data_IF_554854562981
#
_entry.id   IF_554854562981
#
_cell.length_a   1.000
_cell.length_b   1.000
_cell.length_c   1.000
_cell.angle_alpha   90.00
_cell.angle_beta   90.00
_cell.angle_gamma   90.00
#
_symmetry.space_group_name_H-M   'P 1'
#
loop_
_entity.id
_entity.type
_entity.pdbx_description
1 polymer ?
#
# COMPACT_ATOMS: atom_id res chain seq x y z
N UNK A 1 14.35 23.19 -15.65
CA UNK A 1 14.55 21.37 -15.05
C UNK A 1 15.39 21.53 -14.47
N UNK A 2 15.16 20.32 -13.15
CA UNK A 2 16.57 19.47 -12.42
C UNK A 2 16.79 18.37 -13.24
N UNK A 3 17.86 17.94 -13.14
CA UNK A 3 18.20 16.33 -13.39
C UNK A 3 18.38 15.68 -12.20
N UNK A 4 17.57 14.09 -12.36
CA UNK A 4 17.33 13.36 -11.26
C UNK A 4 18.73 12.90 -10.53
N UNK A 5 19.32 13.45 -10.86
CA UNK A 5 21.33 13.03 -10.40
C UNK A 5 21.41 13.61 -9.61
N UNK A 6 20.77 14.72 -9.84
CA UNK A 6 20.65 16.16 -8.87
C UNK A 6 19.63 15.93 -7.20
N UNK A 7 18.78 14.91 -7.87
CA UNK A 7 18.16 15.02 -6.63
C UNK A 7 17.61 13.56 -5.99
N UNK A 8 19.19 12.69 -6.03
CA UNK A 8 19.20 11.16 -5.30
C UNK A 8 19.25 11.69 -3.65
N UNK A 9 19.63 13.11 -2.83
CA UNK A 9 19.52 13.65 -1.73
C UNK A 9 18.27 13.50 -1.10
N UNK A 10 17.36 14.15 -1.59
CA UNK A 10 15.70 14.29 -1.40
C UNK A 10 15.22 13.06 -1.64
N UNK A 11 15.21 12.19 -2.34
CA UNK A 11 15.29 10.79 -2.63
C UNK A 11 15.29 9.91 -1.59
N UNK A 12 16.80 9.79 -1.12
CA UNK A 12 17.69 8.38 -0.06
C UNK A 12 16.74 8.96 1.42
N UNK A 13 16.63 10.85 1.35
CA UNK A 13 16.22 11.29 2.75
C UNK A 13 14.86 11.15 2.94
N UNK A 14 14.06 11.25 1.90
CA UNK A 14 12.27 11.06 2.03
C UNK A 14 12.12 9.62 2.36
N UNK A 15 13.34 8.43 1.67
CA UNK A 15 12.76 7.06 1.66
C UNK A 15 13.08 6.93 3.36
N UNK A 16 14.23 7.08 4.02
CA UNK A 16 14.37 7.54 5.84
C UNK A 16 13.65 7.73 6.07
N UNK A 17 12.59 8.99 5.87
CA UNK A 17 11.66 10.21 6.89
C UNK A 17 10.43 8.65 6.82
N UNK A 18 9.94 8.50 5.58
CA UNK A 18 8.47 7.97 5.22
C UNK A 18 8.86 6.14 5.91
N UNK A 19 10.21 5.42 5.98
CA UNK A 19 10.26 4.02 6.39
C UNK A 19 10.11 4.20 8.28
N UNK A 20 10.82 5.19 8.59
CA UNK A 20 10.49 5.70 10.34
C UNK A 20 9.28 5.97 10.63
N UNK A 21 8.46 7.06 9.56
CA UNK A 21 6.88 7.19 10.41
C UNK A 21 6.41 6.10 9.76
N UNK A 22 6.49 4.90 9.14
CA UNK A 22 6.12 3.84 8.76
C UNK A 22 5.72 2.89 9.96
N UNK A 23 7.02 2.54 10.75
CA UNK A 23 7.67 2.09 11.44
C UNK A 23 6.97 2.58 12.77
N UNK A 24 6.84 4.14 13.39
CA UNK A 24 5.83 4.48 14.12
C UNK A 24 4.50 3.71 14.13
N UNK A 25 3.89 3.99 13.10
CA UNK A 25 2.73 4.04 12.83
C UNK A 25 2.19 2.03 13.13
N UNK A 26 2.99 1.45 12.66
CA UNK A 26 2.76 0.01 12.72
C UNK A 26 3.31 -0.68 13.76
N UNK A 27 4.37 -0.35 14.40
CA UNK A 27 4.82 -0.99 14.86
C UNK A 27 4.92 -0.46 16.55
N UNK A 28 4.60 1.16 16.48
CA UNK A 28 4.65 1.43 18.01
C UNK A 28 3.17 2.16 18.20
N UNK A 29 2.38 2.70 17.60
CA UNK A 29 1.45 3.02 17.54
C UNK A 29 0.01 1.96 17.59
N UNK A 30 -0.98 1.73 18.12
CA UNK A 30 -1.62 1.02 18.78
C UNK A 30 -2.93 0.79 17.83
N UNK A 31 -3.26 1.81 16.61
CA UNK A 31 -4.35 2.11 16.08
C UNK A 31 -4.65 0.72 14.97
N UNK A 32 -3.74 0.53 14.26
CA UNK A 32 -3.70 -0.67 13.00
C UNK A 32 -3.98 -1.97 14.09
N UNK A 33 -3.85 -2.02 15.23
CA UNK A 33 -4.33 -3.52 16.03
C UNK A 33 -5.57 -3.87 15.28
N UNK A 34 -6.54 -3.38 15.12
CA UNK A 34 -8.16 -3.91 14.37
C UNK A 34 -8.18 -3.68 13.14
N UNK A 35 -7.10 -3.97 12.12
CA UNK A 35 -7.00 -4.07 10.50
C UNK A 35 -7.75 -5.17 10.44
N UNK A 36 -7.35 -6.55 11.14
CA UNK A 36 -7.44 -7.48 10.81
C UNK A 36 -8.27 -8.44 11.99
N UNK A 37 -9.62 -8.76 12.07
CA UNK A 37 -10.08 -9.51 13.16
C UNK A 37 -9.73 -11.14 12.95
N UNK A 38 -9.83 -11.43 13.95
CA UNK A 38 -9.71 -12.93 14.17
C UNK A 38 -10.95 -13.82 13.81
N UNK A 39 -10.63 -15.20 13.06
CA UNK A 39 -11.95 -15.81 13.13
C UNK A 39 -12.23 -16.47 14.24
N UNK A 40 -13.46 -16.88 14.23
CA UNK A 40 -14.31 -17.49 15.27
C UNK A 40 -13.59 -18.39 15.26
N UNK A 41 -13.52 -19.44 14.15
CA UNK A 41 -12.79 -20.79 14.27
C UNK A 41 -11.65 -20.78 13.66
N UNK A 42 -10.40 -20.51 14.05
CA UNK A 42 -9.49 -20.33 13.24
C UNK A 42 -8.34 -21.55 12.92
N UNK A 43 -8.53 -22.53 13.90
CA UNK A 43 -7.93 -23.17 13.86
C UNK A 43 -8.74 -24.13 13.01
N UNK A 44 -9.92 -24.36 12.89
CA UNK A 44 -10.84 -25.63 12.04
C UNK A 44 -10.45 -24.95 10.78
N UNK A 45 -10.77 -23.57 10.16
CA UNK A 45 -9.94 -23.34 9.01
C UNK A 45 -8.39 -23.30 8.40
N UNK A 46 -7.20 -23.24 9.69
CA UNK A 46 -6.39 -23.51 9.08
C UNK A 46 -6.11 -25.24 8.61
N UNK A 47 -6.79 -25.72 9.44
CA UNK A 47 -6.68 -27.71 9.46
C UNK A 47 -7.04 -27.61 7.84
N UNK A 48 -8.41 -27.28 7.72
CA UNK A 48 -9.39 -27.50 6.24
C UNK A 48 -8.06 -26.50 5.19
N UNK A 49 -7.18 -25.83 4.98
CA UNK A 49 -6.48 -25.62 4.48
C UNK A 49 -5.31 -26.45 4.17
N UNK A 50 -4.63 -26.44 5.03
CA UNK A 50 -3.42 -27.90 4.75
C UNK A 50 -4.09 -29.10 4.58
N UNK A 51 -5.04 -29.74 4.97
CA UNK A 51 -5.93 -30.75 4.35
C UNK A 51 -6.16 -30.84 2.94
N UNK A 52 -6.67 -30.05 2.34
CA UNK A 52 -6.54 -29.27 1.29
C UNK A 52 -5.30 -29.37 0.19
N UNK A 53 -4.32 -28.71 1.14
CA UNK A 53 -2.60 -28.74 0.43
C UNK A 53 -2.79 -27.06 -0.05
N UNK A 54 -3.55 -26.33 0.02
CA UNK A 54 -4.22 -24.61 -0.18
C UNK A 54 -2.41 -23.89 -0.11
N UNK A 55 -1.97 -23.90 -1.33
CA UNK A 55 -0.22 -23.66 -1.30
C UNK A 55 -0.61 -22.22 -1.05
N UNK A 56 0.98 -21.24 -1.32
CA UNK A 56 0.57 -19.69 -1.21
C UNK A 56 -0.14 -19.00 -2.84
N UNK A 57 -1.12 -18.16 -2.54
CA UNK A 57 -1.50 -18.06 -3.56
C UNK A 57 -2.55 -16.55 -3.18
N UNK A 58 -3.50 -16.23 -3.95
CA UNK A 58 -4.70 -15.69 -3.90
C UNK A 58 -5.90 -16.73 -4.66
N UNK A 59 -6.99 -16.17 -3.98
CA UNK A 59 -8.02 -16.78 -3.92
C UNK A 59 -9.17 -16.44 -3.53
N UNK A 60 -10.36 -16.69 -4.23
CA UNK A 60 -11.48 -16.55 -4.40
C UNK A 60 -12.71 -17.48 -4.03
N UNK A 61 -13.37 -17.53 -2.90
CA UNK A 61 -14.17 -18.80 -2.36
C UNK A 61 -15.95 -18.08 -2.48
N UNK A 62 -16.70 -18.62 -3.21
CA UNK A 62 -16.60 -19.31 -4.15
C UNK A 62 -15.79 -19.09 -5.41
N UNK A 63 -15.23 -19.62 -6.27
CA UNK A 63 -14.19 -19.14 -7.32
C UNK A 63 -15.19 -19.43 -8.63
N UNK A 64 -15.11 -18.00 -9.59
CA UNK A 64 -15.82 -18.05 -10.78
C UNK A 64 -15.02 -17.36 -11.42
N UNK A 65 -14.41 -17.77 -12.90
CA UNK A 65 -14.04 -17.06 -13.82
C UNK A 65 -14.50 -16.29 -14.38
N UNK A 66 -15.72 -16.81 -15.20
CA UNK A 66 -16.28 -16.27 -16.80
C UNK A 66 -17.94 -15.85 -16.40
N UNK A 67 -17.83 -14.71 -17.20
CA UNK A 67 -19.65 -14.42 -16.49
C UNK A 67 -20.59 -15.50 -17.42
N UNK A 68 -20.37 -16.54 -17.85
CA UNK A 68 -21.16 -17.71 -17.92
C UNK A 68 -21.24 -18.45 -16.68
N UNK A 69 -20.11 -18.84 -16.28
CA UNK A 69 -20.15 -19.50 -14.49
C UNK A 69 -21.18 -19.02 -13.86
N UNK A 70 -20.91 -17.14 -13.57
CA UNK A 70 -21.60 -16.52 -12.52
C UNK A 70 -22.98 -16.20 -13.35
N UNK A 71 -23.37 -16.31 -14.12
CA UNK A 71 -24.44 -16.40 -14.27
C UNK A 71 -25.40 -18.10 -14.10
N UNK A 72 -24.54 -18.76 -14.28
CA UNK A 72 -25.01 -20.66 -13.55
C UNK A 72 -26.20 -20.65 -12.81
N UNK A 73 -27.26 -21.31 -12.58
CA UNK A 73 -27.96 -21.52 -11.14
C UNK A 73 -27.19 -21.96 -10.19
N UNK A 74 -26.10 -22.53 -10.29
CA UNK A 74 -25.68 -23.42 -9.19
C UNK A 74 -24.48 -22.29 -8.34
N UNK A 75 -23.78 -21.34 -9.10
CA UNK A 75 -22.84 -20.37 -8.53
C UNK A 75 -23.73 -19.27 -8.33
N UNK A 76 -25.03 -18.94 -8.84
CA UNK A 76 -25.80 -18.30 -8.23
C UNK A 76 -25.88 -18.04 -6.56
N UNK A 77 -26.78 -19.68 -6.49
CA UNK A 77 -27.01 -20.36 -5.24
C UNK A 77 -25.62 -20.47 -4.08
N UNK A 78 -24.71 -21.04 -4.81
CA UNK A 78 -23.56 -20.71 -3.76
C UNK A 78 -23.09 -19.23 -3.23
N UNK A 79 -23.23 -18.30 -4.02
CA UNK A 79 -22.68 -16.55 -4.05
C UNK A 79 -23.96 -16.29 -2.98
N UNK A 80 -25.48 -16.54 -3.45
CA UNK A 80 -26.43 -16.38 -2.19
C UNK A 80 -26.69 -17.13 -0.72
N UNK A 81 -25.97 -18.36 -0.82
CA UNK A 81 -25.66 -19.08 0.47
C UNK A 81 -24.84 -18.23 1.07
N UNK A 82 -23.52 -18.13 0.48
CA UNK A 82 -21.95 -17.23 0.80
C UNK A 82 -21.56 -17.77 1.99
N UNK A 83 -20.64 -17.69 2.70
CA UNK A 83 -20.02 -17.00 2.32
C UNK A 83 -19.00 -16.47 1.49
N UNK A 84 -18.79 -15.06 0.74
CA UNK A 84 -18.20 -14.63 -0.16
C UNK A 84 -16.52 -14.26 0.03
N UNK A 85 -15.51 -15.00 0.12
CA UNK A 85 -14.53 -14.29 0.44
C UNK A 85 -13.34 -14.31 -0.06
N UNK A 86 -12.05 -13.62 -0.34
CA UNK A 86 -11.08 -13.38 -0.68
C UNK A 86 -9.94 -13.84 0.47
N UNK A 87 -9.11 -14.78 0.10
CA UNK A 87 -8.35 -15.80 1.14
C UNK A 87 -7.01 -15.44 -0.20
N UNK A 88 -5.45 -14.93 0.93
CA UNK A 88 -4.59 -15.09 0.52
C UNK A 88 -3.30 -15.44 1.34
N UNK A 89 -2.96 -16.69 0.83
CA UNK A 89 -2.14 -17.85 1.13
C UNK A 89 -0.62 -17.34 1.68
N UNK A 90 -0.13 -17.00 2.22
CA UNK A 90 1.50 -16.95 2.21
C UNK A 90 2.31 -17.78 3.00
N UNK A 91 3.53 -18.29 2.44
CA UNK A 91 4.08 -19.48 2.75
C UNK A 91 4.51 -19.64 4.26
N UNK A 92 4.83 -18.18 4.94
CA UNK A 92 6.05 -17.74 5.89
C UNK A 92 5.74 -16.27 6.18
N UNK A 93 6.02 -15.36 7.22
CA UNK A 93 6.22 -14.46 7.76
C UNK A 93 7.66 -14.10 7.69
N UNK A 94 8.41 -13.55 7.17
CA UNK A 94 9.69 -13.26 6.41
C UNK A 94 9.91 -11.50 6.66
N UNK A 95 9.59 -11.30 7.99
CA UNK A 95 9.84 -9.72 8.34
C UNK A 95 10.81 -8.78 7.44
N UNK A 96 11.84 -9.15 7.50
CA UNK A 96 13.02 -8.23 7.25
C UNK A 96 12.89 -8.28 5.48
N UNK A 97 12.90 -9.13 4.97
CA UNK A 97 12.01 -9.24 3.87
C UNK A 97 11.41 -8.29 2.99
N UNK A 98 10.36 -8.05 3.87
CA UNK A 98 9.11 -6.94 3.94
C UNK A 98 9.67 -5.84 3.91
N UNK A 99 10.25 -5.21 5.13
CA UNK A 99 10.72 -4.04 6.10
C UNK A 99 12.09 -3.75 4.33
N UNK A 100 12.67 -4.64 4.15
CA UNK A 100 13.68 -4.27 2.85
C UNK A 100 13.01 -3.93 1.63
N UNK A 101 11.90 -4.83 1.40
CA UNK A 101 10.53 -4.51 0.43
C UNK A 101 10.00 -2.99 -0.04
N UNK A 102 9.68 -2.67 1.23
CA UNK A 102 9.26 -1.66 1.78
C UNK A 102 9.77 -0.19 1.67
N UNK A 103 11.23 -0.37 2.08
CA UNK A 103 12.36 0.88 2.14
C UNK A 103 12.36 0.58 0.38
N UNK A 104 12.84 -0.38 -0.31
CA UNK A 104 12.74 -0.04 -2.24
C UNK A 104 12.06 0.46 -2.33
N UNK A 105 10.73 0.10 -2.09
CA UNK A 105 9.65 0.59 -2.69
C UNK A 105 9.98 2.46 -2.55
N UNK A 106 9.94 3.01 -1.32
CA UNK A 106 9.47 4.21 -1.15
C UNK A 106 10.89 4.98 -1.66
N UNK A 107 12.08 4.29 -1.92
CA UNK A 107 13.08 4.77 -3.22
C UNK A 107 12.66 4.70 -4.59
N UNK A 108 11.77 4.04 -4.62
CA UNK A 108 10.77 3.65 -6.43
C UNK A 108 10.15 5.16 -6.07
N UNK A 109 9.15 5.22 -5.51
CA UNK A 109 8.18 6.39 -5.14
C UNK A 109 9.29 7.39 -5.38
N UNK A 110 9.83 7.86 -4.21
CA UNK A 110 10.63 8.76 -4.49
C UNK A 110 11.37 9.25 -6.07
N UNK A 111 12.13 8.38 -6.78
CA UNK A 111 12.45 8.48 -8.37
C UNK A 111 11.62 8.84 -9.21
N UNK A 112 10.08 8.08 -8.82
CA UNK A 112 9.39 8.93 -10.21
C UNK A 112 8.38 10.27 -9.16
N UNK A 113 8.41 10.40 -7.96
CA UNK A 113 8.92 12.05 -7.21
C UNK A 113 9.56 13.21 -7.75
N UNK A 114 10.73 12.71 -8.09
CA UNK A 114 11.96 13.08 -8.40
C UNK A 114 12.03 13.29 -9.95
N UNK A 115 11.50 12.42 -11.01
CA UNK A 115 11.18 12.57 -12.26
C UNK A 115 10.40 13.93 -12.88
N UNK A 116 9.33 13.34 -11.65
CA UNK A 116 7.91 14.27 -12.16
C UNK A 116 8.81 16.15 -11.28
N UNK A 117 8.55 15.86 -10.29
CA UNK A 117 9.31 17.46 -9.90
C UNK A 117 10.06 17.65 -10.77
N UNK A 118 11.28 17.70 -10.88
CA UNK A 118 12.46 17.73 -11.76
C UNK A 118 12.03 18.18 -13.27
N UNK A 119 11.16 17.34 -13.80
CA UNK A 119 10.57 17.67 -14.92
C UNK A 119 9.37 19.51 -14.74
N UNK A 120 9.10 19.28 -14.01
CA UNK A 120 8.00 20.90 -14.01
C UNK A 120 8.65 22.02 -13.16
N UNK A 121 9.66 22.12 -12.06
CA UNK A 121 10.03 22.57 -11.44
C UNK A 121 11.72 23.01 -12.10
N UNK A 122 12.23 24.11 -11.92
CA UNK A 122 13.51 24.88 -12.25
C UNK A 122 13.94 25.04 -10.71
N UNK A 123 15.72 25.04 -11.17
CA UNK A 123 16.68 25.46 -10.12
C UNK A 123 16.38 26.61 -9.48
N UNK A 124 15.90 26.72 -7.76
CA UNK A 124 15.72 27.79 -7.28
C UNK A 124 14.34 28.18 -6.90
N UNK A 125 13.11 26.95 -7.51
CA UNK A 125 11.74 26.90 -6.83
C UNK A 125 11.75 27.08 -5.97
N UNK A 126 10.57 28.43 -5.09
CA UNK A 126 10.24 28.06 -3.77
C UNK A 126 9.78 26.64 -3.26
N UNK A 127 9.95 26.83 -1.83
CA UNK A 127 10.17 25.59 -1.47
C UNK A 127 8.51 24.82 -1.16
N UNK A 128 7.70 25.84 -1.12
CA UNK A 128 6.18 25.70 -1.23
C UNK A 128 5.89 24.90 -2.26
N UNK A 129 6.27 25.81 -3.79
CA UNK A 129 5.45 25.32 -4.47
C UNK A 129 6.37 23.74 -5.08
N UNK A 130 7.72 24.07 -4.59
CA UNK A 130 7.94 21.81 -4.34
C UNK A 130 7.46 21.04 -4.02
N UNK A 131 7.21 21.56 -2.79
CA UNK A 131 6.78 20.95 -1.76
C UNK A 131 5.07 20.15 -2.23
N UNK A 132 4.28 21.17 -2.57
CA UNK A 132 2.84 20.53 -3.44
C UNK A 132 3.09 20.21 -4.34
N UNK A 133 4.36 20.07 -5.27
CA UNK A 133 4.36 18.90 -6.55
C UNK A 133 4.70 17.53 -5.96
N UNK A 134 6.07 17.63 -5.21
CA UNK A 134 6.51 16.27 -4.80
C UNK A 134 5.31 15.58 -3.81
N UNK A 135 5.02 16.61 -2.86
CA UNK A 135 3.82 15.78 -1.93
C UNK A 135 2.50 15.23 -3.14
N UNK A 136 1.87 16.15 -3.95
CA UNK A 136 1.14 15.52 -4.25
C UNK A 136 0.90 13.98 -5.23
N UNK A 137 2.18 14.35 -5.94
CA UNK A 137 2.97 12.71 -6.71
C UNK A 137 3.15 11.68 -5.67
N UNK A 138 3.94 12.19 -4.40
CA UNK A 138 3.83 11.17 -3.06
C UNK A 138 2.49 10.63 -2.60
N UNK A 139 1.30 11.17 -2.65
CA UNK A 139 0.72 11.28 -1.99
C UNK A 139 -0.24 10.12 -2.97
N UNK A 140 -0.38 10.64 -4.37
CA UNK A 140 -0.99 9.29 -5.20
C UNK A 140 -0.54 8.28 -5.10
N UNK A 141 0.92 8.26 -5.50
CA UNK A 141 1.70 6.78 -5.36
C UNK A 141 1.60 5.88 -4.14
N UNK A 142 1.10 6.53 -2.67
CA UNK A 142 1.28 5.92 -1.09
C UNK A 142 -0.18 5.57 -1.37
N UNK A 143 -1.21 6.28 -1.37
CA UNK A 143 -2.59 6.60 -0.63
C UNK A 143 -3.50 5.49 -2.09
N UNK A 144 -3.26 5.51 -3.32
CA UNK A 144 -3.95 5.45 -4.76
C UNK A 144 -4.28 4.11 -4.53
N UNK A 145 -3.62 2.97 -4.06
CA UNK A 145 -4.20 1.81 -4.08
C UNK A 145 -4.92 1.29 -2.92
N UNK A 146 -5.32 2.65 -1.64
CA UNK A 146 -6.18 2.04 -0.33
C UNK A 146 -7.81 2.13 -0.68
N UNK A 147 -8.95 2.46 -1.36
CA UNK A 147 -9.64 2.73 -1.61
C UNK A 147 -9.82 1.70 -2.32
N UNK A 148 -9.64 1.27 -3.37
CA UNK A 148 -9.08 -0.25 -4.43
C UNK A 148 -9.73 -1.18 -3.59
N UNK A 149 -9.09 -1.42 -2.49
CA UNK A 149 -9.11 -2.94 -1.81
C UNK A 149 -10.30 -2.52 -1.04
N UNK A 150 -11.29 -1.59 -0.97
CA UNK A 150 -12.17 -1.52 -0.45
C UNK A 150 -13.39 -1.85 -1.12
N UNK A 151 -12.90 -1.39 -2.15
CA UNK A 151 -14.06 -1.04 -3.65
C UNK A 151 -14.43 -2.63 -3.66
N UNK A 152 -13.00 -3.62 -4.10
CA UNK A 152 -13.15 -4.65 -4.95
C UNK A 152 -13.01 -5.96 -4.17
N UNK A 153 -12.21 -5.75 -2.71
CA UNK A 153 -11.88 -7.01 -1.93
C UNK A 153 -12.84 -6.73 -0.74
N UNK A 154 -13.40 -5.72 -0.25
CA UNK A 154 -14.42 -5.52 1.06
C UNK A 154 -13.71 -5.39 2.02
N UNK A 155 -12.44 -5.00 1.88
CA UNK A 155 -11.79 -4.48 3.27
C UNK A 155 -12.24 -3.37 3.71
N UNK A 156 -12.32 -3.03 5.12
CA UNK A 156 -12.96 -2.35 6.35
C UNK A 156 -12.24 -0.72 5.91
N UNK A 157 -13.52 -0.01 5.53
CA UNK A 157 -13.48 1.69 5.33
C UNK A 157 -12.38 2.11 6.26
N UNK A 158 -12.69 1.77 7.52
CA UNK A 158 -11.77 2.58 8.74
C UNK A 158 -10.38 1.84 8.54
N UNK A 159 -9.97 0.95 8.24
CA UNK A 159 -8.69 0.37 7.77
C UNK A 159 -8.24 1.17 6.26
N UNK A 160 -8.79 1.57 5.44
CA UNK A 160 -8.53 2.13 3.96
C UNK A 160 -8.39 3.44 4.41
N UNK A 161 -9.45 4.03 5.60
CA UNK A 161 -9.08 5.78 6.61
C UNK A 161 -7.65 5.80 6.43
N UNK A 162 -6.97 4.89 7.85
CA UNK A 162 -5.92 5.24 8.56
C UNK A 162 -4.75 4.91 7.39
N UNK A 163 -5.10 3.81 6.67
CA UNK A 163 -4.06 3.67 5.35
C UNK A 163 -3.65 5.53 4.55
N UNK A 164 -5.29 5.67 4.20
CA UNK A 164 -4.86 6.91 3.58
C UNK A 164 -4.22 8.15 4.58
N UNK A 165 -4.22 8.01 6.01
CA UNK A 165 -3.86 9.24 7.01
C UNK A 165 -2.37 8.81 7.08
N UNK A 166 -1.89 7.53 6.95
CA UNK A 166 -0.47 7.53 7.15
C UNK A 166 0.17 7.96 5.95
N UNK A 167 -0.46 7.24 4.32
CA UNK A 167 0.22 8.06 3.14
C UNK A 167 0.08 9.18 3.32
N UNK A 168 -0.60 10.60 3.64
CA UNK A 168 -0.39 11.62 4.00
C UNK A 168 0.17 11.72 4.64
N UNK A 169 0.70 11.21 5.54
CA UNK A 169 2.09 11.58 6.29
C UNK A 169 3.06 11.20 6.01
N UNK A 170 3.72 10.65 4.97
CA UNK A 170 4.55 10.09 4.06
C UNK A 170 4.75 10.86 2.76
N UNK A 171 4.04 10.81 2.32
CA UNK A 171 3.96 12.61 1.39
C UNK A 171 3.88 13.71 1.39
N UNK A 172 3.54 14.07 3.04
CA UNK A 172 4.11 15.52 3.35
C UNK A 172 5.39 15.26 4.19
N UNK A 173 6.19 14.29 4.60
CA UNK A 173 7.70 13.76 4.70
C UNK A 173 8.51 14.20 3.21
N UNK A 174 7.77 13.15 2.55
CA UNK A 174 8.47 13.01 0.84
C UNK A 174 8.63 14.42 0.71
N UNK A 175 7.49 15.09 0.21
CA UNK A 175 7.60 16.63 0.38
C UNK A 175 8.71 17.75 1.08
N UNK A 176 8.56 17.80 2.47
CA UNK A 176 9.45 18.12 2.42
C UNK A 176 10.87 17.67 2.98
N UNK A 177 11.30 16.73 2.69
CA UNK A 177 12.60 16.73 1.97
C UNK A 177 13.03 16.82 0.56
N UNK A 178 11.96 17.20 -0.45
CA UNK A 178 12.19 17.51 -1.69
C UNK A 178 12.37 19.14 -1.82
N UNK A 179 11.51 19.82 -1.12
CA UNK A 179 11.47 21.22 -0.96
C UNK A 179 12.49 21.75 -0.36
N UNK A 180 13.29 21.48 0.81
CA UNK A 180 14.39 21.38 1.50
C UNK A 180 15.17 21.09 0.72
N UNK A 181 15.85 20.18 0.00
CA UNK A 181 17.27 19.60 -0.57
C UNK A 181 16.62 19.93 -1.86
N UNK A 182 15.52 20.86 -1.98
CA UNK A 182 16.06 21.06 -3.83
C UNK A 182 16.86 22.16 -4.13
N UNK A 183 17.73 21.84 -5.62
CA UNK A 183 18.63 22.24 -6.33
C UNK A 183 18.38 23.78 -6.03
N UNK A 184 19.19 25.11 -5.98
CA UNK A 184 19.39 26.60 -6.01
C UNK A 184 19.71 26.84 -7.73
#
# INVERSE_FOLDING_TARGET
MVPITALWMPIAVSAVLVFAASSLAHMVLPYHRGDYDKLPDEDGLLEALRAQKAGAGNYVAPHCVTPEERSSREVKAKLARGPLAFVTVIPSLAIGKQLVSWFVYCLVVGVFVAYLTGRTAAPGTDYLAVFRLAGTTAFLAYAGGTASESIWMGRKWSTTAKNVLDSLAYALLTAGAFGWLWPS
#
